data_IF_083287039655
#
_entry.id   IF_083287039655
#
_cell.length_a   1.000
_cell.length_b   1.000
_cell.length_c   1.000
_cell.angle_alpha   90.00
_cell.angle_beta   90.00
_cell.angle_gamma   90.00
#
_symmetry.space_group_name_H-M   'P 1'
#
loop_
_entity.id
_entity.type
_entity.pdbx_description
1 polymer ?
#
# COMPACT_ATOMS: atom_id res chain seq x y z
N UNK A 1 -4.37 16.84 15.11
CA UNK A 1 -4.49 15.12 15.47
C UNK A 1 -3.79 15.42 14.30
N UNK A 2 -2.98 14.05 14.91
CA UNK A 2 -1.95 13.46 13.80
C UNK A 2 -2.39 12.85 12.45
N UNK A 3 -1.61 12.94 11.38
CA UNK A 3 -1.94 12.73 10.04
C UNK A 3 -3.12 13.88 9.06
N UNK A 4 -3.87 14.82 9.87
CA UNK A 4 -4.46 16.00 9.00
C UNK A 4 -4.25 16.18 7.67
N UNK A 5 -2.78 16.78 8.02
CA UNK A 5 -2.12 17.65 6.58
C UNK A 5 -1.66 15.95 5.50
N UNK A 6 -1.67 15.23 5.89
CA UNK A 6 -1.44 14.24 4.63
C UNK A 6 -2.50 14.12 4.21
N UNK A 7 -4.15 13.77 4.49
CA UNK A 7 -4.99 13.94 4.44
C UNK A 7 -5.53 14.97 3.44
N UNK A 8 -5.75 15.78 3.99
CA UNK A 8 -5.98 17.37 3.28
C UNK A 8 -4.94 17.43 1.71
N UNK A 9 -3.67 16.99 1.66
CA UNK A 9 -3.50 17.19 0.23
C UNK A 9 -3.57 16.02 -0.36
N UNK A 10 -4.16 14.52 0.42
CA UNK A 10 -4.12 13.63 -0.92
C UNK A 10 -5.43 13.91 -1.60
N UNK A 11 -6.65 14.56 -0.81
CA UNK A 11 -7.65 15.22 -1.12
C UNK A 11 -7.90 16.21 -2.10
N UNK A 12 -6.77 16.92 -1.60
CA UNK A 12 -6.65 18.05 -2.83
C UNK A 12 -6.45 18.02 -4.11
N UNK A 13 -4.64 16.82 -4.22
CA UNK A 13 -4.28 16.26 -5.38
C UNK A 13 -5.40 15.62 -5.98
N UNK A 14 -6.36 15.27 -5.16
CA UNK A 14 -7.24 13.87 -6.11
C UNK A 14 -6.44 12.78 -7.29
N UNK A 15 -5.78 11.62 -6.93
CA UNK A 15 -4.96 10.88 -7.61
C UNK A 15 -6.20 10.11 -8.47
N UNK A 16 -5.44 9.86 -9.54
CA UNK A 16 -6.25 8.90 -10.46
C UNK A 16 -5.69 7.50 -9.80
N UNK A 17 -4.92 7.54 -10.01
CA UNK A 17 -4.11 5.89 -9.32
C UNK A 17 -3.27 6.25 -8.20
N UNK A 18 -3.68 5.33 -6.95
CA UNK A 18 -2.86 5.45 -6.16
C UNK A 18 -1.80 3.82 -5.34
N UNK A 19 -1.06 3.67 -5.16
CA UNK A 19 -0.23 2.16 -4.79
C UNK A 19 0.10 2.66 -3.40
N UNK A 20 -0.26 1.30 -2.97
CA UNK A 20 0.34 1.09 -1.43
C UNK A 20 1.40 0.25 -1.09
N UNK A 21 3.07 0.42 -1.56
CA UNK A 21 3.80 -0.58 -1.31
C UNK A 21 4.72 -0.95 -0.09
N UNK A 22 4.23 -2.36 0.20
CA UNK A 22 4.97 -2.60 1.24
C UNK A 22 6.29 -3.46 1.17
N UNK A 23 6.66 -3.81 1.79
CA UNK A 23 8.27 -3.95 1.83
C UNK A 23 8.26 -5.50 2.04
N UNK A 24 8.74 -6.57 1.43
CA UNK A 24 9.15 -7.62 1.42
C UNK A 24 9.01 -8.86 2.57
N UNK A 25 9.32 -8.37 3.71
CA UNK A 25 9.57 -8.61 4.98
C UNK A 25 8.07 -8.36 6.09
N UNK A 26 7.52 -7.61 5.26
CA UNK A 26 6.18 -7.05 5.79
C UNK A 26 5.67 -7.75 7.24
N UNK A 27 5.74 -7.56 8.31
CA UNK A 27 5.50 -8.18 9.45
C UNK A 27 4.19 -7.66 9.54
N UNK A 28 2.94 -8.43 10.17
CA UNK A 28 1.94 -8.54 10.46
C UNK A 28 1.51 -7.35 10.47
N UNK A 29 1.91 -6.05 11.34
CA UNK A 29 1.55 -4.91 11.63
C UNK A 29 1.88 -3.97 10.27
N UNK A 30 2.45 -4.09 9.56
CA UNK A 30 2.64 -3.43 8.47
C UNK A 30 2.39 -3.49 7.08
N UNK A 31 1.46 -5.03 7.30
CA UNK A 31 0.33 -5.20 6.39
C UNK A 31 -1.05 -4.77 6.85
N UNK A 32 -1.38 -4.92 7.94
CA UNK A 32 -2.75 -4.94 8.77
C UNK A 32 -2.85 -3.09 8.31
N UNK A 33 -1.66 -1.93 8.78
CA UNK A 33 -1.47 -0.75 8.59
C UNK A 33 -1.74 -0.73 6.99
N UNK A 34 -1.35 -1.05 6.36
CA UNK A 34 -1.38 -1.20 4.48
C UNK A 34 -2.89 -1.47 4.34
N UNK A 35 -3.61 -2.66 4.48
CA UNK A 35 -5.18 -2.95 4.49
C UNK A 35 -5.70 -2.02 4.97
N UNK A 36 -5.28 -0.98 6.67
CA UNK A 36 -6.23 -0.08 7.22
C UNK A 36 -6.63 1.26 6.43
N UNK A 37 -5.02 1.36 5.92
CA UNK A 37 -4.80 2.88 4.76
C UNK A 37 -5.78 2.48 3.62
N UNK A 38 -5.62 1.16 3.02
CA UNK A 38 -6.63 1.21 1.79
C UNK A 38 -7.67 1.37 2.02
N UNK A 39 -8.22 0.76 2.87
CA UNK A 39 -9.42 1.16 3.14
C UNK A 39 -10.12 2.57 3.74
N UNK A 40 -9.47 3.24 3.95
CA UNK A 40 -9.04 4.62 4.71
C UNK A 40 -9.22 5.57 3.24
N UNK A 41 -8.73 5.08 1.87
CA UNK A 41 -8.02 5.65 0.91
C UNK A 41 -9.09 5.85 0.01
N UNK A 42 -9.37 4.68 -0.16
CA UNK A 42 -11.11 3.80 -1.02
C UNK A 42 -12.40 4.74 -0.59
N UNK A 43 -12.41 5.09 0.51
CA UNK A 43 -13.54 6.23 1.25
C UNK A 43 -12.96 7.81 0.80
N UNK A 44 -11.99 7.89 0.85
CA UNK A 44 -11.35 9.58 0.55
C UNK A 44 -11.05 9.60 -1.30
N UNK A 45 -11.56 8.79 -1.45
CA UNK A 45 -11.06 8.59 -3.21
C UNK A 45 -11.49 7.89 -3.76
N UNK A 46 -12.87 7.58 -3.57
CA UNK A 46 -13.71 6.09 -4.20
C UNK A 46 -13.68 6.07 -5.86
N UNK A 47 -13.36 7.30 -6.54
CA UNK A 47 -13.30 7.25 -7.97
C UNK A 47 -11.44 6.89 -8.67
N UNK A 48 -10.93 6.58 -7.36
CA UNK A 48 -9.25 6.43 -8.10
C UNK A 48 -8.91 4.78 -7.97
N UNK A 49 -8.00 4.49 -8.94
CA UNK A 49 -7.68 3.11 -8.68
C UNK A 49 -6.97 3.05 -7.49
N UNK A 50 -7.04 2.32 -6.79
CA UNK A 50 -5.99 1.75 -5.30
C UNK A 50 -5.58 0.27 -5.55
N UNK A 51 -4.32 0.17 -5.46
CA UNK A 51 -3.69 -1.19 -5.30
C UNK A 51 -2.47 -1.32 -4.32
N UNK A 52 -2.86 -2.57 -3.48
CA UNK A 52 -1.64 -2.64 -3.12
C UNK A 52 -0.87 -3.89 -2.77
N UNK A 53 0.39 -3.56 -2.72
CA UNK A 53 1.64 -4.32 -4.00
C UNK A 53 2.63 -4.52 -2.30
N UNK A 54 2.50 -5.86 -2.20
CA UNK A 54 3.64 -6.17 -1.35
C UNK A 54 5.27 -6.91 -2.35
N UNK A 55 6.71 -6.15 -2.37
CA UNK A 55 7.29 -6.59 -3.12
C UNK A 55 7.43 -8.09 -2.95
N UNK A 56 7.40 -8.72 -4.12
CA UNK A 56 7.71 -10.49 -4.31
C UNK A 56 9.29 -10.52 -3.62
N UNK A 57 9.99 -10.45 -2.68
CA UNK A 57 11.07 -11.40 -2.76
C UNK A 57 10.89 -12.54 -3.13
N UNK A 58 11.01 -13.31 -4.88
CA UNK A 58 11.78 -14.39 -5.17
C UNK A 58 13.36 -14.19 -4.32
N UNK A 59 13.18 -14.98 -3.03
CA UNK A 59 14.39 -14.99 -2.78
C UNK A 59 15.20 -15.69 -3.99
N UNK A 60 16.17 -15.44 -4.23
CA UNK A 60 17.36 -15.67 -5.48
C UNK A 60 17.66 -17.10 -5.20
N UNK A 61 17.81 -17.70 -3.68
CA UNK A 61 17.87 -18.63 -3.46
C UNK A 61 16.46 -19.88 -3.97
N UNK A 62 15.19 -19.48 -3.57
CA UNK A 62 14.26 -19.90 -3.83
C UNK A 62 13.85 -20.21 -4.96
N UNK A 63 14.54 -19.58 -6.36
CA UNK A 63 14.21 -19.57 -7.91
C UNK A 63 15.02 -20.78 -8.26
N UNK A 64 16.35 -20.81 -7.36
CA UNK A 64 17.86 -22.18 -8.08
C UNK A 64 17.06 -23.55 -7.39
N UNK A 65 16.39 -23.50 -6.35
CA UNK A 65 15.53 -24.74 -5.67
C UNK A 65 14.80 -25.48 -6.69
N UNK A 66 14.11 -24.52 -7.54
CA UNK A 66 12.96 -24.72 -8.53
C UNK A 66 13.24 -25.50 -9.95
N UNK A 67 14.83 -25.47 -9.66
CA UNK A 67 15.58 -25.63 -11.32
C UNK A 67 16.64 -26.87 -11.10
#
# INVERSE_FOLDING_TARGET
MLGRKLRDFIVEVKPKECVLLCHHNADPDSIGSAYALSKLLSRLLPDSGLSVVASESVSSLSKRLIE
#
